data_IF_568950506243
#
_entry.id   IF_568950506243
#
_cell.length_a   1.000
_cell.length_b   1.000
_cell.length_c   1.000
_cell.angle_alpha   90.00
_cell.angle_beta   90.00
_cell.angle_gamma   90.00
#
_symmetry.space_group_name_H-M   'P 1'
#
loop_
_entity.id
_entity.type
_entity.pdbx_description
1 polymer ?
#
# COMPACT_ATOMS: atom_id res chain seq x y z
N UNK A 1 25.77 -33.43 -6.76
CA UNK A 1 24.40 -33.82 -6.49
C UNK A 1 24.46 -32.91 -5.06
N UNK A 2 24.93 -33.89 -3.86
CA UNK A 2 25.43 -32.70 -2.70
C UNK A 2 25.25 -31.53 -2.74
N UNK A 3 26.31 -30.81 -3.55
CA UNK A 3 26.28 -29.03 -3.49
C UNK A 3 25.64 -28.82 -4.47
N UNK A 4 24.54 -29.67 -5.09
CA UNK A 4 23.19 -28.93 -6.02
C UNK A 4 22.05 -28.20 -4.89
N UNK A 5 22.16 -29.17 -4.02
CA UNK A 5 21.36 -29.01 -3.16
C UNK A 5 21.84 -28.44 -2.13
N UNK A 6 22.65 -27.59 -1.98
CA UNK A 6 23.30 -26.74 -1.08
C UNK A 6 22.78 -24.75 -1.66
N UNK A 7 22.71 -24.97 -3.19
CA UNK A 7 22.31 -24.19 -4.18
C UNK A 7 20.71 -23.89 -3.60
N UNK A 8 20.02 -25.18 -4.33
CA UNK A 8 18.40 -25.33 -4.37
C UNK A 8 18.42 -25.20 -3.14
N UNK A 9 17.96 -24.08 -1.87
CA UNK A 9 17.48 -23.70 -1.14
C UNK A 9 16.27 -24.85 -0.37
N UNK A 10 15.91 -26.36 -0.63
CA UNK A 10 14.99 -26.62 -0.58
C UNK A 10 14.44 -26.78 1.13
N UNK A 11 14.85 -25.87 1.64
CA UNK A 11 14.03 -25.85 2.81
C UNK A 11 13.13 -24.22 2.95
N UNK A 12 13.56 -23.44 1.96
CA UNK A 12 12.97 -22.85 1.44
C UNK A 12 11.58 -22.76 0.78
N UNK A 13 11.61 -23.60 -0.63
CA UNK A 13 10.98 -23.69 -1.62
C UNK A 13 9.88 -24.85 -0.59
N UNK A 14 10.69 -25.90 0.62
CA UNK A 14 8.83 -26.42 1.46
C UNK A 14 8.74 -25.55 2.49
N UNK A 15 9.47 -24.45 2.98
CA UNK A 15 8.70 -23.08 3.63
C UNK A 15 7.41 -22.34 2.42
N UNK A 16 8.40 -22.31 1.55
CA UNK A 16 7.50 -21.51 0.60
C UNK A 16 5.95 -21.86 0.13
N UNK A 17 6.25 -23.63 -0.25
CA UNK A 17 4.74 -24.76 -0.43
C UNK A 17 4.21 -24.48 1.20
N UNK A 18 4.26 -24.72 2.59
CA UNK A 18 3.64 -24.95 3.09
C UNK A 18 2.50 -23.47 3.40
N UNK A 19 3.71 -22.31 2.91
CA UNK A 19 2.80 -21.20 3.00
C UNK A 19 1.39 -20.76 2.01
N UNK A 20 1.98 -21.77 1.04
CA UNK A 20 1.23 -21.54 0.28
C UNK A 20 0.15 -22.19 0.37
N UNK A 21 0.39 -23.75 0.74
CA UNK A 21 -1.02 -24.29 1.30
C UNK A 21 -1.99 -24.05 2.14
N UNK A 22 -1.30 -23.21 3.51
CA UNK A 22 -2.28 -22.24 4.33
C UNK A 22 -2.71 -21.09 3.66
N UNK A 23 -2.47 -20.21 2.94
CA UNK A 23 -3.24 -19.62 2.48
C UNK A 23 -4.18 -19.91 1.17
N UNK A 24 -3.97 -20.66 0.63
CA UNK A 24 -5.48 -21.74 0.14
C UNK A 24 -6.20 -22.11 0.95
N UNK A 25 -5.86 -22.44 1.82
CA UNK A 25 -6.74 -23.25 2.97
C UNK A 25 -7.49 -22.02 3.69
N UNK A 26 -6.77 -21.13 3.84
CA UNK A 26 -7.30 -19.66 4.33
C UNK A 26 -8.66 -18.83 3.19
N UNK A 27 -8.25 -19.21 2.14
CA UNK A 27 -9.43 -18.46 1.20
C UNK A 27 -10.34 -19.33 0.91
N UNK A 28 -10.17 -20.62 1.02
CA UNK A 28 -10.95 -21.84 1.62
C UNK A 28 -12.55 -21.41 2.39
N UNK A 29 -11.64 -21.07 3.44
CA UNK A 29 -12.70 -21.52 4.58
C UNK A 29 -13.15 -19.62 4.94
N UNK A 30 -13.16 -18.63 4.60
CA UNK A 30 -13.60 -18.02 4.33
C UNK A 30 -14.19 -17.09 3.44
N UNK A 31 -15.32 -16.79 2.11
CA UNK A 31 -15.72 -16.01 1.71
C UNK A 31 -15.58 -14.65 1.08
N UNK A 32 -15.31 -13.64 2.69
CA UNK A 32 -15.02 -12.56 2.51
C UNK A 32 -14.02 -11.92 2.88
N UNK A 33 -12.63 -12.64 2.52
CA UNK A 33 -11.23 -12.62 1.97
C UNK A 33 -11.22 -11.96 0.55
N UNK A 34 -11.17 -10.48 0.58
CA UNK A 34 -10.18 -9.82 -0.13
C UNK A 34 -9.68 -10.20 -1.34
N UNK A 35 -8.93 -11.21 -0.71
CA UNK A 35 -7.75 -11.78 -1.57
C UNK A 35 -7.63 -12.40 -2.58
N UNK A 36 -9.68 -12.98 -2.49
CA UNK A 36 -10.02 -13.77 -3.47
C UNK A 36 -10.32 -12.94 -4.73
N UNK A 37 -9.95 -12.04 -4.47
CA UNK A 37 -11.08 -10.66 -5.74
C UNK A 37 -9.55 -10.45 -6.17
N UNK A 38 -8.06 -10.69 -6.26
CA UNK A 38 -7.02 -9.73 -6.27
C UNK A 38 -6.73 -10.10 -8.19
N UNK A 39 -6.54 -8.86 -8.68
CA UNK A 39 -6.47 -8.97 -9.80
C UNK A 39 -6.09 -7.44 -10.54
N UNK A 40 -5.12 -7.61 -11.45
CA UNK A 40 -4.47 -6.09 -11.78
C UNK A 40 -5.08 -5.57 -13.44
N UNK A 41 -5.50 -4.50 -13.65
CA UNK A 41 -5.80 -3.95 -14.68
C UNK A 41 -4.45 -2.86 -15.10
N UNK A 42 -3.73 -1.60 -14.22
CA UNK A 42 -3.16 -1.41 -14.20
C UNK A 42 -2.28 -1.15 -13.07
N UNK A 43 -2.78 -1.28 -11.69
CA UNK A 43 -1.75 -0.78 -10.28
C UNK A 43 -0.81 -2.09 -10.08
N UNK A 44 0.17 -1.52 -9.65
CA UNK A 44 1.56 -2.15 -9.34
C UNK A 44 1.19 -3.59 -8.77
N UNK A 45 0.56 -4.22 -8.25
CA UNK A 45 0.01 -5.19 -7.71
C UNK A 45 -1.47 -5.45 -7.76
N UNK A 46 -2.48 -5.84 -6.76
CA UNK A 46 -3.54 -6.45 -7.03
C UNK A 46 -4.86 -4.93 -6.63
N UNK A 47 -4.56 -4.08 -6.62
CA UNK A 47 -5.17 -3.28 -5.76
C UNK A 47 -6.37 -2.78 -6.98
N UNK A 48 -6.21 -2.81 -8.02
CA UNK A 48 -7.64 -2.42 -8.40
C UNK A 48 -8.87 -3.73 -8.30
N UNK A 49 -8.96 -4.32 -8.22
CA UNK A 49 -9.81 -5.51 -8.11
C UNK A 49 -10.20 -5.41 -6.76
N UNK A 50 -9.00 -5.76 -5.85
CA UNK A 50 -9.50 -5.48 -4.41
C UNK A 50 -10.35 -4.01 -4.04
N UNK A 51 -9.73 -3.12 -4.40
CA UNK A 51 -10.65 -2.02 -4.79
C UNK A 51 -11.99 -1.92 -4.96
N UNK A 52 -11.98 -2.84 -6.31
CA UNK A 52 -13.68 -2.67 -6.81
C UNK A 52 -14.08 -3.79 -5.72
N UNK A 53 -14.02 -4.55 -5.18
CA UNK A 53 -14.52 -5.67 -4.36
C UNK A 53 -14.78 -5.22 -3.20
N UNK A 54 -13.91 -3.97 -2.73
CA UNK A 54 -14.51 -3.10 -1.39
C UNK A 54 -15.61 -2.05 -1.86
N UNK A 55 -15.99 -1.53 -2.66
CA UNK A 55 -16.56 -0.55 -3.33
C UNK A 55 -17.71 -1.25 -3.92
N UNK A 56 -18.05 -2.68 -4.34
CA UNK A 56 -19.20 -3.96 -4.53
C UNK A 56 -19.63 -4.00 -3.50
N UNK A 57 -18.99 -3.77 -2.14
CA UNK A 57 -19.61 -4.74 -0.90
C UNK A 57 -20.28 -3.06 -0.12
N UNK A 58 -19.54 -1.84 0.02
CA UNK A 58 -20.09 -0.58 0.88
C UNK A 58 -20.87 0.36 -0.36
N UNK A 59 -20.90 0.11 -1.66
CA UNK A 59 -21.18 1.10 -2.74
C UNK A 59 -20.39 2.23 -2.49
N UNK A 60 -20.69 3.15 -3.57
CA UNK A 60 -20.02 4.42 -3.51
C UNK A 60 -20.67 5.46 -3.27
N UNK A 61 -20.28 6.80 -2.87
CA UNK A 61 -21.00 7.77 -2.47
C UNK A 61 -20.43 8.98 -3.36
N UNK A 62 -19.52 9.06 -3.43
CA UNK A 62 -18.64 10.26 -4.10
C UNK A 62 -18.24 10.13 -5.25
N UNK A 63 -17.95 8.74 -5.52
CA UNK A 63 -16.90 8.65 -6.69
C UNK A 63 -15.68 9.57 -6.94
N UNK A 64 -14.85 9.85 -5.39
CA UNK A 64 -14.07 10.94 -5.71
C UNK A 64 -13.02 9.67 -5.08
N UNK A 65 -11.85 10.14 -5.42
CA UNK A 65 -10.24 9.23 -5.25
C UNK A 65 -9.32 10.52 -4.92
N UNK A 66 -8.43 10.14 -4.63
CA UNK A 66 -6.97 11.05 -4.06
C UNK A 66 -6.41 9.77 -4.17
N UNK A 67 -4.86 10.11 -5.01
CA UNK A 67 -4.03 8.98 -5.08
C UNK A 67 -2.41 10.18 -5.11
N UNK A 68 -1.89 9.76 -4.25
CA UNK A 68 -0.17 10.57 -4.13
C UNK A 68 0.88 9.52 -4.69
N UNK A 69 1.98 10.32 -5.47
CA UNK A 69 2.83 10.12 -6.07
C UNK A 69 2.76 8.61 -7.34
N UNK A 70 1.99 9.46 -7.99
CA UNK A 70 2.19 8.51 -9.61
C UNK A 70 2.68 8.27 -10.47
N UNK A 71 3.79 8.66 -9.99
CA UNK A 71 5.35 8.72 -10.96
C UNK A 71 4.91 9.00 -12.70
N UNK A 72 4.96 7.91 -13.01
CA UNK A 72 4.89 7.47 -14.66
C UNK A 72 3.44 7.05 -15.17
N UNK A 73 2.55 6.63 -14.11
CA UNK A 73 1.17 6.59 -14.32
C UNK A 73 0.78 5.61 -14.86
N UNK A 74 1.25 4.54 -15.05
CA UNK A 74 1.35 3.47 -15.70
C UNK A 74 0.65 2.39 -14.51
N UNK A 75 1.26 2.42 -13.53
CA UNK A 75 1.11 1.64 -12.12
C UNK A 75 0.47 1.94 -11.19
N UNK A 76 -0.47 3.22 -11.05
CA UNK A 76 -1.64 3.48 -10.40
C UNK A 76 -2.53 2.88 -9.79
N UNK A 77 -3.13 3.07 -8.26
CA UNK A 77 -3.94 1.92 -8.03
C UNK A 77 -5.42 2.47 -8.32
N UNK A 78 -5.38 3.90 -9.11
CA UNK A 78 -6.60 4.75 -9.49
C UNK A 78 -6.62 4.47 -10.77
N UNK A 79 -5.99 4.60 -11.50
CA UNK A 79 -5.98 4.81 -12.91
C UNK A 79 -7.46 4.17 -13.43
N UNK A 80 -7.64 3.22 -13.40
CA UNK A 80 -8.73 2.16 -13.65
C UNK A 80 -9.98 3.35 -12.93
N UNK A 81 -9.82 3.67 -12.23
CA UNK A 81 -11.44 4.55 -11.83
C UNK A 81 -11.27 5.77 -12.34
N UNK A 82 -10.45 6.35 -12.91
CA UNK A 82 -9.97 7.59 -13.93
C UNK A 82 -10.66 6.93 -14.94
N UNK A 83 -10.61 6.15 -15.78
CA UNK A 83 -11.40 5.72 -17.01
C UNK A 83 -12.52 5.17 -16.77
N UNK A 84 -12.94 5.13 -15.35
CA UNK A 84 -14.31 4.81 -14.99
C UNK A 84 -14.89 5.88 -14.41
N UNK A 85 -14.52 7.29 -15.31
CA UNK A 85 -15.17 8.27 -14.47
C UNK A 85 -15.20 8.62 -13.54
N UNK A 86 -14.60 8.46 -12.20
CA UNK A 86 -14.72 8.91 -11.14
C UNK A 86 -13.99 10.35 -11.16
N UNK A 87 -14.52 11.25 -10.32
CA UNK A 87 -13.67 12.51 -10.31
C UNK A 87 -12.40 12.48 -9.35
N UNK A 88 -11.58 12.86 -9.12
CA UNK A 88 -10.14 12.66 -8.81
C UNK A 88 -8.87 13.88 -8.46
N UNK A 89 -8.36 13.37 -7.40
CA UNK A 89 -7.07 14.12 -7.70
C UNK A 89 -5.72 13.57 -7.48
N UNK A 90 -4.67 13.61 -8.72
CA UNK A 90 -3.57 13.27 -8.37
C UNK A 90 -2.58 13.96 -7.71
N UNK A 91 -1.61 14.03 -6.96
CA UNK A 91 -0.49 14.73 -6.65
C UNK A 91 0.68 14.14 -6.65
N UNK A 92 1.29 14.37 -7.83
CA UNK A 92 3.04 14.07 -8.33
C UNK A 92 4.24 15.66 -7.91
N UNK A 93 5.29 15.22 -7.55
CA UNK A 93 6.05 15.89 -7.04
C UNK A 93 7.21 16.22 -8.12
N UNK A 94 7.54 15.52 -9.23
CA UNK A 94 8.32 15.64 -10.43
C UNK A 94 7.71 15.91 -10.99
N UNK A 95 8.03 17.04 -11.39
CA UNK A 95 7.41 17.56 -12.75
C UNK A 95 7.39 17.24 -13.95
N UNK A 96 8.36 16.73 -14.59
CA UNK A 96 8.48 15.79 -15.43
C UNK A 96 7.16 14.68 -16.18
N UNK A 97 6.89 13.53 -14.45
CA UNK A 97 6.01 13.10 -14.13
C UNK A 97 4.60 13.64 -14.42
N UNK A 98 4.51 14.39 -13.73
CA UNK A 98 3.25 15.77 -13.76
C UNK A 98 2.95 15.99 -15.21
N UNK A 99 4.07 16.82 -16.04
CA UNK A 99 3.76 17.51 -16.97
C UNK A 99 3.44 15.83 -18.13
N UNK A 100 4.00 14.80 -18.10
CA UNK A 100 3.35 13.51 -19.02
C UNK A 100 1.79 13.47 -18.38
N UNK A 101 1.61 13.22 -17.29
CA UNK A 101 0.20 12.59 -17.05
C UNK A 101 -0.60 14.11 -17.29
N UNK A 102 0.13 15.27 -16.92
CA UNK A 102 -1.18 15.88 -17.65
C UNK A 102 -1.70 16.07 -19.15
N UNK A 103 -0.47 16.00 -19.77
CA UNK A 103 -1.17 15.95 -21.54
C UNK A 103 -1.42 14.68 -21.48
N UNK A 104 -1.07 13.18 -20.92
CA UNK A 104 -1.72 12.23 -21.72
C UNK A 104 -3.57 12.30 -20.95
N UNK A 105 -3.77 12.85 -19.72
CA UNK A 105 -5.11 12.77 -19.31
C UNK A 105 -5.54 13.95 -19.51
N UNK A 106 -5.59 15.04 -20.32
CA UNK A 106 -5.80 15.89 -20.83
C UNK A 106 -7.39 16.18 -21.19
N UNK A 107 -7.88 15.10 -21.44
CA UNK A 107 -9.56 14.84 -22.38
C UNK A 107 -10.19 14.42 -21.15
N UNK A 108 -9.28 14.30 -19.67
CA UNK A 108 -10.47 14.23 -18.54
C UNK A 108 -10.68 15.37 -17.97
N UNK A 109 -11.23 15.94 -17.29
CA UNK A 109 -10.85 17.11 -16.18
C UNK A 109 -9.87 16.88 -15.19
N UNK A 110 -8.89 17.68 -15.64
CA UNK A 110 -7.53 18.00 -15.01
C UNK A 110 -8.09 18.27 -13.57
N UNK A 111 -7.28 17.41 -13.03
CA UNK A 111 -7.38 17.46 -11.42
C UNK A 111 -5.39 16.85 -10.64
N UNK A 112 -5.37 17.74 -11.26
CA UNK A 112 -3.25 17.34 -11.15
C UNK A 112 -2.94 18.22 -10.31
N UNK A 113 -1.94 18.02 -8.80
CA UNK A 113 -1.14 18.87 -8.62
C UNK A 113 0.31 18.74 -8.75
N UNK A 114 1.27 19.77 -8.91
CA UNK A 114 2.76 19.32 -8.90
C UNK A 114 3.45 19.83 -7.42
N UNK A 115 3.36 19.18 -6.59
CA UNK A 115 3.39 19.36 -5.26
C UNK A 115 4.14 18.11 -4.44
N UNK A 116 5.44 18.52 -3.57
CA UNK A 116 5.73 18.15 -2.53
C UNK A 116 5.05 17.54 -0.77
N UNK A 117 4.56 16.69 -1.23
CA UNK A 117 3.86 16.25 0.27
C UNK A 117 4.20 16.27 1.18
N UNK A 118 4.21 17.27 2.30
CA UNK A 118 4.75 17.18 3.62
C UNK A 118 3.45 17.55 4.65
N UNK A 119 4.02 16.72 5.93
CA UNK A 119 2.94 16.88 6.93
C UNK A 119 2.09 18.07 7.00
N UNK A 120 2.86 19.20 6.99
CA UNK A 120 2.60 20.86 7.01
C UNK A 120 1.56 21.48 6.23
N UNK A 121 1.40 20.61 5.09
CA UNK A 121 1.17 21.47 4.19
C UNK A 121 -0.44 20.71 3.34
N UNK A 122 -0.65 18.98 4.27
CA UNK A 122 -1.46 18.03 2.97
C UNK A 122 -2.61 18.00 3.28
N UNK A 123 -3.15 19.28 4.37
CA UNK A 123 -4.48 19.47 4.62
C UNK A 123 -4.60 20.47 3.31
N UNK A 124 -3.72 22.11 3.07
CA UNK A 124 -4.24 22.72 2.32
C UNK A 124 -3.80 22.10 0.85
N UNK A 125 -3.31 21.46 0.33
CA UNK A 125 -3.34 20.89 -0.88
C UNK A 125 -4.93 20.29 -0.97
N UNK A 126 -5.33 19.80 -0.05
CA UNK A 126 -6.59 19.13 -0.47
C UNK A 126 -7.79 20.22 -0.46
N UNK A 127 -7.56 20.84 0.76
CA UNK A 127 -8.70 22.46 0.20
C UNK A 127 -8.03 22.85 -0.96
N UNK A 128 -7.05 23.79 -1.44
CA UNK A 128 -6.97 24.31 -2.75
C UNK A 128 -7.46 23.46 -3.90
N UNK A 129 -7.26 21.90 -4.06
CA UNK A 129 -8.09 21.03 -4.84
C UNK A 129 -9.74 20.81 -4.72
N UNK A 130 -10.46 21.33 -3.54
CA UNK A 130 -11.39 21.20 -3.22
C UNK A 130 -12.30 19.38 -2.79
N UNK A 131 -11.06 18.83 -2.62
CA UNK A 131 -11.25 17.26 -2.09
C UNK A 131 -12.36 17.53 -1.23
N UNK A 132 -13.40 16.55 -1.42
CA UNK A 132 -14.90 16.03 -0.74
C UNK A 132 -14.56 15.93 0.71
N UNK A 133 -14.90 16.09 2.18
CA UNK A 133 -14.38 15.71 2.89
C UNK A 133 -14.84 14.06 3.07
N UNK A 134 -16.01 13.47 2.72
CA UNK A 134 -16.38 12.35 2.70
C UNK A 134 -15.92 11.61 1.09
N UNK A 135 -14.64 12.13 0.83
CA UNK A 135 -14.05 11.27 -0.38
C UNK A 135 -14.42 9.63 -0.51
N UNK A 136 -14.60 8.51 -1.26
CA UNK A 136 -14.65 7.53 -1.52
C UNK A 136 -13.15 6.83 -1.17
N UNK A 137 -12.24 7.43 -1.95
CA UNK A 137 -11.05 6.29 -1.70
C UNK A 137 -9.65 7.68 -1.64
N UNK A 138 -9.09 6.89 -0.39
CA UNK A 138 -7.48 8.13 -0.46
C UNK A 138 -6.37 6.67 -0.47
N UNK A 139 -5.01 6.81 -1.70
CA UNK A 139 -4.17 6.33 -1.71
C UNK A 139 -2.97 6.72 -1.13
N UNK A 140 -2.47 6.30 -0.23
CA UNK A 140 -1.13 7.10 0.80
C UNK A 140 -0.12 6.12 0.06
N UNK A 141 0.64 6.61 -0.70
CA UNK A 141 2.21 6.15 -1.27
C UNK A 141 3.24 7.11 -1.81
N UNK A 142 3.42 7.54 -0.75
CA UNK A 142 5.00 8.26 -0.37
C UNK A 142 5.85 7.64 -0.17
N UNK A 143 5.99 6.38 -0.15
CA UNK A 143 7.26 5.71 0.24
C UNK A 143 8.07 5.75 1.75
N UNK A 144 7.39 7.16 2.41
CA UNK A 144 8.06 7.04 4.02
C UNK A 144 7.49 7.66 5.03
N UNK A 145 6.99 8.85 4.56
CA UNK A 145 6.36 9.53 5.47
C UNK A 145 4.94 9.37 5.92
N UNK A 146 4.54 8.22 5.25
CA UNK A 146 2.98 7.99 4.99
C UNK A 146 2.18 7.73 6.21
N UNK A 147 2.68 7.40 7.69
CA UNK A 147 2.52 7.50 8.56
C UNK A 147 2.11 8.65 9.07
N UNK A 148 2.92 9.37 9.06
CA UNK A 148 2.59 10.93 9.59
C UNK A 148 2.09 12.13 8.33
N UNK A 149 1.89 11.89 7.20
CA UNK A 149 0.88 12.37 6.94
C UNK A 149 -0.54 12.34 6.72
N UNK A 150 -0.71 10.50 6.95
CA UNK A 150 -2.10 10.05 7.70
C UNK A 150 -2.57 10.91 8.97
N UNK A 151 -1.22 11.12 9.56
CA UNK A 151 -1.63 11.46 11.32
C UNK A 151 -2.19 12.53 11.23
N UNK A 152 -1.89 13.71 10.04
CA UNK A 152 -2.01 15.21 9.63
C UNK A 152 -3.53 15.16 9.52
N UNK A 153 -3.95 14.32 8.40
CA UNK A 153 -5.17 14.61 7.88
C UNK A 153 -6.37 14.25 8.62
N UNK A 154 -6.90 15.20 9.22
CA UNK A 154 -7.93 15.16 10.34
C UNK A 154 -9.45 15.64 9.73
N UNK A 155 -9.57 16.25 8.67
CA UNK A 155 -11.28 17.18 8.59
C UNK A 155 -11.27 16.37 6.98
N UNK A 156 -10.82 15.49 6.32
CA UNK A 156 -11.03 14.44 5.30
C UNK A 156 -10.83 13.29 6.10
N UNK A 157 -12.59 12.33 5.56
CA UNK A 157 -12.79 11.01 6.47
C UNK A 157 -13.17 10.19 5.11
N UNK A 158 -12.13 10.00 4.71
CA UNK A 158 -12.04 8.69 3.47
C UNK A 158 -13.15 7.70 3.53
N UNK A 159 -13.77 6.99 2.73
CA UNK A 159 -14.37 5.67 3.60
C UNK A 159 -13.63 4.11 3.44
N UNK A 160 -12.48 4.67 2.31
CA UNK A 160 -11.42 3.31 1.92
C UNK A 160 -10.19 4.44 2.34
N UNK A 161 -9.25 3.69 2.61
CA UNK A 161 -7.79 3.95 2.48
C UNK A 161 -6.75 2.84 2.06
N UNK A 162 -6.08 2.96 1.19
CA UNK A 162 -4.81 2.05 0.67
C UNK A 162 -3.55 2.57 1.03
N UNK A 163 -2.54 1.98 1.77
CA UNK A 163 -1.08 2.02 1.86
C UNK A 163 -0.09 1.15 1.96
N UNK A 164 0.80 1.58 1.67
CA UNK A 164 1.90 0.51 2.15
C UNK A 164 2.34 0.60 3.41
N UNK A 165 3.07 -1.13 3.58
CA UNK A 165 3.17 -1.35 4.93
C UNK A 165 5.11 -2.33 4.89
N UNK A 166 5.54 -1.68 6.20
CA UNK A 166 6.85 -2.49 6.42
C UNK A 166 6.37 -3.68 6.70
N UNK A 167 6.46 -4.81 5.67
CA UNK A 167 6.43 -6.63 5.73
C UNK A 167 7.40 -6.83 6.49
N UNK A 168 8.66 -6.04 6.61
CA UNK A 168 9.93 -6.73 7.63
C UNK A 168 9.41 -7.41 8.83
N UNK A 169 8.44 -6.32 9.76
CA UNK A 169 7.94 -6.39 11.15
C UNK A 169 7.19 -7.74 10.93
N UNK A 170 6.53 -8.05 12.00
CA UNK A 170 5.48 -8.90 12.59
C UNK A 170 4.35 -7.90 12.69
N UNK A 171 3.60 -8.66 12.30
CA UNK A 171 2.41 -7.66 12.41
C UNK A 171 2.08 -7.49 14.07
N UNK A 172 2.58 -8.34 15.10
CA UNK A 172 2.35 -8.08 16.06
C UNK A 172 3.91 -6.64 17.11
N UNK A 173 4.27 -6.19 15.97
CA UNK A 173 5.62 -5.39 16.16
C UNK A 173 4.85 -4.07 15.75
N UNK A 174 4.54 -2.82 16.77
CA UNK A 174 5.01 -1.64 16.15
C UNK A 174 6.12 -1.19 16.09
N UNK A 175 6.22 -0.60 14.93
CA UNK A 175 7.73 0.45 14.43
C UNK A 175 7.24 1.28 13.68
N UNK A 176 7.30 2.56 13.41
CA UNK A 176 7.30 3.50 12.98
C UNK A 176 8.57 4.26 12.13
N UNK A 177 8.85 4.73 11.23
CA UNK A 177 10.18 5.72 10.82
C UNK A 177 10.08 7.02 11.55
N UNK A 178 11.24 7.40 11.97
CA UNK A 178 10.80 9.21 12.42
C UNK A 178 10.52 9.80 11.01
N UNK A 179 9.64 10.70 11.33
CA UNK A 179 9.99 11.88 10.29
C UNK A 179 10.91 12.46 9.63
N UNK A 180 11.05 12.56 8.86
CA UNK A 180 12.56 12.58 8.01
C UNK A 180 11.62 13.22 6.61
N UNK A 181 11.40 14.76 6.47
CA UNK A 181 11.02 15.03 4.86
C UNK A 181 11.81 14.71 3.67
N UNK A 182 13.60 14.90 3.72
CA UNK A 182 14.49 14.55 2.46
C UNK A 182 14.78 13.44 2.81
N UNK A 183 13.86 12.20 3.57
CA UNK A 183 14.31 10.93 3.44
C UNK A 183 14.82 10.42 2.00
N UNK A 184 15.51 9.41 2.18
CA UNK A 184 16.28 8.87 0.67
C UNK A 184 16.23 7.79 0.91
N UNK A 185 15.65 6.21 0.35
CA UNK A 185 16.14 5.11 0.53
C UNK A 185 17.40 4.65 0.67
N UNK A 186 17.69 4.24 1.79
CA UNK A 186 19.19 3.58 2.17
C UNK A 186 19.07 2.22 1.51
N UNK A 187 17.85 1.80 1.19
CA UNK A 187 18.22 0.15 0.61
C UNK A 187 17.53 -1.04 1.94
N UNK A 188 17.64 -0.25 3.53
CA UNK A 188 17.35 -0.73 3.88
C UNK A 188 16.06 -1.21 4.40
N UNK A 189 15.64 -1.71 5.58
CA UNK A 189 14.56 -2.33 6.22
C UNK A 189 14.26 -1.07 6.74
N UNK A 190 14.60 -0.09 7.18
CA UNK A 190 14.08 1.34 7.37
C UNK A 190 13.53 2.21 6.69
N UNK A 191 12.04 1.46 6.47
CA UNK A 191 11.18 2.64 5.85
C UNK A 191 9.46 2.05 5.85
N UNK A 192 8.64 3.09 5.58
CA UNK A 192 7.28 3.19 5.63
C UNK A 192 7.07 3.45 7.40
N UNK A 193 5.88 1.96 7.73
CA UNK A 193 5.66 1.73 9.49
C UNK A 193 5.25 0.57 9.34
N UNK A 194 5.17 0.07 10.15
CA UNK A 194 4.91 -1.68 10.39
C UNK A 194 3.07 -1.66 10.54
N UNK A 195 2.57 -3.16 9.76
CA UNK A 195 1.13 -3.24 9.44
C UNK A 195 0.43 -2.50 11.51
N UNK A 196 1.37 -3.36 12.24
CA UNK A 196 0.37 -2.95 13.61
C UNK A 196 0.57 -1.44 14.05
N UNK A 197 1.50 -0.63 13.51
CA UNK A 197 1.40 0.49 13.86
C UNK A 197 0.46 1.65 12.71
N UNK A 198 0.60 1.33 12.22
CA UNK A 198 -0.95 1.78 11.25
C UNK A 198 -2.58 0.96 12.05
N UNK A 199 -2.75 -0.01 11.96
CA UNK A 199 -3.57 -0.51 13.02
C UNK A 199 -3.87 -0.23 14.25
N UNK A 200 -3.15 0.47 14.93
CA UNK A 200 -3.24 1.61 16.04
C UNK A 200 -3.67 2.67 15.94
N UNK A 201 -3.28 4.12 14.64
CA UNK A 201 -3.08 4.77 14.15
C UNK A 201 -4.81 5.13 13.57
N UNK A 202 -4.92 4.09 12.78
CA UNK A 202 -6.44 3.77 11.70
C UNK A 202 -7.75 3.55 12.78
N UNK A 203 -7.50 3.15 14.21
CA UNK A 203 -8.56 2.60 14.75
C UNK A 203 -8.69 3.91 15.65
N UNK A 204 -7.39 4.71 15.90
CA UNK A 204 -7.59 6.33 16.56
C UNK A 204 -8.34 7.48 15.85
N UNK A 205 -8.99 7.10 14.50
CA UNK A 205 -9.64 7.65 13.53
C UNK A 205 -10.72 6.76 12.84
N UNK A 206 -11.21 6.47 13.42
CA UNK A 206 -12.29 5.25 13.56
C UNK A 206 -12.71 4.41 12.05
N UNK A 207 -11.13 3.55 11.68
CA UNK A 207 -11.15 2.65 10.76
C UNK A 207 -10.51 1.11 11.04
N UNK A 208 -11.41 0.13 10.13
CA UNK A 208 -10.56 -1.15 9.96
C UNK A 208 -10.00 -1.36 9.45
N UNK A 209 -8.81 -2.18 9.87
CA UNK A 209 -7.81 -3.04 8.35
C UNK A 209 -8.75 -3.95 7.62
N UNK A 210 -9.24 -4.05 6.54
CA UNK A 210 -9.95 -4.94 5.96
C UNK A 210 -9.60 -5.81 5.53
N UNK A 211 -8.39 -6.02 4.89
CA UNK A 211 -7.34 -6.59 3.82
C UNK A 211 -6.00 -6.52 3.54
N UNK A 212 -5.18 -7.18 3.66
CA UNK A 212 -3.52 -7.07 2.78
C UNK A 212 -3.63 -7.29 2.01
N UNK A 213 -3.06 -6.94 0.59
CA UNK A 213 -2.67 -7.97 -0.59
C UNK A 213 -2.00 -9.22 -0.57
N UNK A 214 -1.87 -9.68 -1.26
CA UNK A 214 -0.90 -11.20 -1.54
C UNK A 214 0.76 -11.36 -1.29
N UNK A 215 0.70 -9.71 -2.01
CA UNK A 215 1.87 -9.53 -1.96
C UNK A 215 2.94 -8.65 -0.38
N UNK A 216 1.37 -8.84 0.32
CA UNK A 216 2.24 -7.99 1.55
C UNK A 216 2.71 -6.44 1.13
N UNK A 217 2.26 -5.96 0.40
CA UNK A 217 2.79 -4.78 0.30
C UNK A 217 1.60 -3.49 0.53
N UNK A 218 0.44 -3.81 0.24
CA UNK A 218 -0.92 -2.98 0.81
C UNK A 218 -1.43 -3.48 1.40
N UNK A 219 -2.18 -2.39 2.28
CA UNK A 219 -2.83 -2.57 3.23
C UNK A 219 -4.25 -1.75 3.19
N UNK A 220 -5.66 -2.56 3.56
CA UNK A 220 -6.96 -1.51 2.97
C UNK A 220 -7.80 -1.44 4.22
N UNK A 221 -8.04 0.04 4.33
CA UNK A 221 -8.44 0.00 5.71
C UNK A 221 -9.82 0.82 5.26
N UNK A 222 -11.13 0.50 5.93
CA UNK A 222 -12.58 0.98 5.62
C UNK A 222 -12.89 1.91 6.96
N UNK A 223 -13.46 2.63 6.85
CA UNK A 223 -14.20 3.29 8.20
C UNK A 223 -14.91 2.45 8.88
N UNK A 224 -14.88 2.38 9.95
CA UNK A 224 -15.64 1.17 11.23
C UNK A 224 -17.13 1.67 10.92
N UNK A 225 -17.78 2.49 10.95
CA UNK A 225 -19.28 2.70 10.61
C UNK A 225 -19.45 2.18 9.21
N UNK A 226 -19.19 1.69 8.08
CA UNK A 226 -19.33 1.26 6.78
C UNK A 226 -18.96 -0.18 6.27
N UNK A 227 -18.42 -0.46 7.48
CA UNK A 227 -17.41 -2.34 7.72
C UNK A 227 -18.49 -3.56 7.60
N UNK A 228 -19.36 -2.83 8.60
CA UNK A 228 -20.86 -4.26 9.08
C UNK A 228 -20.34 -5.56 9.10
N UNK A 229 -20.88 -6.44 8.13
CA UNK A 229 -20.67 -7.57 8.58
C UNK A 229 -20.08 -7.66 6.69
N UNK A 230 -19.88 -7.09 5.87
CA UNK A 230 -19.08 -7.15 4.68
C UNK A 230 -18.07 -7.92 4.69
N UNK A 231 -17.10 -7.21 5.80
CA UNK A 231 -15.39 -8.32 5.51
C UNK A 231 -15.65 -9.25 6.39
N UNK A 232 -14.08 -9.68 6.21
CA UNK A 232 -13.77 -10.72 6.99
C UNK A 232 -13.70 -10.36 8.49
N UNK A 233 -13.79 -10.94 9.81
CA UNK A 233 -13.71 -10.38 11.05
C UNK A 233 -11.80 -11.45 11.60
N UNK A 234 -11.43 -11.97 10.52
CA UNK A 234 -10.09 -12.30 10.86
C UNK A 234 -8.86 -11.36 10.97
N UNK A 235 -9.31 -10.26 10.61
CA UNK A 235 -8.35 -9.08 10.85
C UNK A 235 -8.40 -8.74 12.12
N UNK A 236 -9.41 -9.08 13.16
CA UNK A 236 -9.68 -8.76 14.39
C UNK A 236 -8.86 -9.36 15.46
N UNK A 237 -9.01 -10.55 15.32
CA UNK A 237 -8.43 -12.38 16.12
C UNK A 237 -7.20 -12.41 15.97
N UNK A 238 -6.53 -12.18 14.76
CA UNK A 238 -5.61 -13.32 14.61
C UNK A 238 -4.46 -12.11 13.58
N UNK A 239 -3.90 -11.62 14.81
CA UNK A 239 -2.25 -10.87 14.36
C UNK A 239 -1.54 -11.97 13.08
N UNK A 240 -1.61 -13.04 13.22
CA UNK A 240 -0.19 -14.26 12.90
C UNK A 240 -1.48 -14.37 11.25
N UNK A 241 -2.39 -14.00 10.77
CA UNK A 241 -2.98 -13.92 9.51
C UNK A 241 -2.40 -13.42 8.65
N UNK A 242 -1.86 -11.98 8.91
CA UNK A 242 -1.21 -10.84 8.40
C UNK A 242 -0.08 -10.94 8.09
N UNK A 243 0.72 -12.32 8.02
CA UNK A 243 2.31 -12.37 7.98
C UNK A 243 2.32 -13.99 7.22
N UNK A 244 2.96 -13.72 6.03
CA UNK A 244 3.34 -15.16 5.18
C UNK A 244 4.95 -14.61 5.48
N UNK A 245 5.81 -15.77 5.84
CA UNK A 245 7.38 -15.34 6.11
C UNK A 245 7.48 -14.53 4.40
N UNK A 246 8.94 -13.49 4.86
CA UNK A 246 9.02 -12.58 3.40
C UNK A 246 9.11 -13.40 2.37
N UNK A 247 8.11 -13.19 1.34
CA UNK A 247 8.77 -13.14 -0.49
C UNK A 247 9.60 -12.61 -0.51
N UNK A 248 10.86 -12.97 -0.07
CA UNK A 248 12.43 -12.54 -0.50
C UNK A 248 12.13 -12.96 -1.95
N UNK A 249 11.54 -12.53 -3.03
CA UNK A 249 11.24 -13.37 -4.16
C UNK A 249 12.90 -13.42 -4.83
N UNK A 250 14.06 -13.84 -4.80
CA UNK A 250 14.99 -13.57 -5.98
C UNK A 250 14.79 -13.03 -6.95
N UNK A 251 13.83 -12.71 -7.80
CA UNK A 251 13.32 -11.95 -8.86
C UNK A 251 12.25 -10.94 -8.35
N UNK A 252 12.15 -10.09 -7.19
CA UNK A 252 11.59 -9.08 -7.25
C UNK A 252 13.39 -8.52 -6.50
N UNK A 253 13.55 -7.55 -7.54
CA UNK A 253 15.17 -6.52 -7.52
C UNK A 253 14.73 -5.52 -6.52
N UNK A 254 13.30 -5.32 -6.31
CA UNK A 254 13.24 -4.29 -5.22
C UNK A 254 13.30 -3.85 -3.98
N UNK A 255 13.38 -5.20 -3.59
CA UNK A 255 14.34 -5.24 -1.80
C UNK A 255 14.94 -6.80 -1.65
N UNK A 256 16.14 -6.19 -1.66
CA UNK A 256 17.38 -7.55 -1.39
C UNK A 256 17.38 -7.86 0.23
N UNK A 257 17.99 -8.86 0.39
CA UNK A 257 17.55 -9.68 1.78
C UNK A 257 18.55 -8.59 2.41
N UNK A 258 18.81 -8.34 4.00
CA UNK A 258 19.82 -7.69 4.51
C UNK A 258 20.78 -8.33 4.52
N UNK A 259 21.14 -9.71 4.49
CA UNK A 259 22.20 -10.18 4.68
C UNK A 259 22.88 -9.66 2.70
N UNK A 260 22.19 -9.81 1.93
CA UNK A 260 23.04 -9.42 0.63
C UNK A 260 23.44 -7.47 0.56
N UNK A 261 22.06 -6.70 1.49
CA UNK A 261 22.50 -5.79 1.98
C UNK A 261 23.93 -5.70 2.44
N UNK A 262 24.58 -6.56 3.55
CA UNK A 262 25.55 -6.62 3.99
C UNK A 262 26.87 -6.58 4.06
N UNK A 263 26.90 -7.25 2.46
CA UNK A 263 27.61 -7.81 1.45
C UNK A 263 27.99 -6.42 0.49
N UNK A 264 26.63 -5.65 -0.04
CA UNK A 264 26.76 -4.52 -1.02
C UNK A 264 27.93 -3.30 0.22
N UNK A 265 27.27 -3.43 1.12
CA UNK A 265 27.46 -1.93 2.41
C UNK A 265 29.07 -2.91 2.62
N UNK A 266 29.88 -4.00 2.58
CA UNK A 266 31.10 -4.43 2.79
C UNK A 266 32.32 -4.22 1.36
N UNK A 267 31.48 -4.17 0.50
CA UNK A 267 31.93 -4.22 -1.04
C UNK A 267 32.26 -2.55 -1.24
N UNK A 268 30.96 -1.75 -1.00
CA UNK A 268 31.09 -0.51 -0.87
C UNK A 268 32.02 0.43 -0.43
N UNK A 269 32.57 -0.60 1.33
CA UNK A 269 33.53 0.34 2.01
C UNK A 269 34.81 0.19 1.30
N UNK A 270 35.20 -0.70 0.43
CA UNK A 270 36.09 -0.88 -0.27
C UNK A 270 36.61 -0.37 -1.31
N UNK A 271 35.58 0.27 -1.92
CA UNK A 271 35.78 1.63 -2.75
C UNK A 271 35.63 3.18 -2.49
N UNK A 272 35.59 3.14 -1.38
CA UNK A 272 36.12 4.50 -0.68
C UNK A 272 37.97 4.00 0.01
#
# INVERSE_FOLDING_TARGET
MKELFKYLNLSKLCKASYFEKKEKLRLLQDEKLLQKFEGKIYSQNWEDWIIAEIFNRIWTESKYFVEFWIQDWTECCTRNLLENWWEWLWIEADKSSYDYAKNKFKDFKISLLNEFITKDNINDLFNQAWVPENLDLLVIDIDWNDYWIWNEITDFKPRVVCMEYNWSFWPNKSWVMPYDEMHSWDWSNYFWASLRSYVELWAKKWYSLVSCDSQWLNAFFVRSDIVKDCFSNIFNDNYKYHYSYPKYNPFFIWHPKPIFMKLIRFLNRLWI
#
